data_IF_692107073148
#
_entry.id   IF_692107073148
#
_cell.length_a   1.000
_cell.length_b   1.000
_cell.length_c   1.000
_cell.angle_alpha   90.00
_cell.angle_beta   90.00
_cell.angle_gamma   90.00
#
_symmetry.space_group_name_H-M   'P 1'
#
loop_
_entity.id
_entity.type
_entity.pdbx_description
1 polymer ?
#
# COMPACT_ATOMS: atom_id res chain seq x y z
N UNK A 1 38.11 32.21 14.35
CA UNK A 1 36.54 31.98 14.51
C UNK A 1 35.65 31.66 14.21
N UNK A 2 35.65 30.18 13.98
CA UNK A 2 33.96 29.74 13.98
C UNK A 2 32.91 29.90 12.35
N UNK A 3 33.18 28.66 11.62
CA UNK A 3 32.41 28.43 10.89
C UNK A 3 30.84 28.77 11.62
N UNK A 4 30.22 29.44 10.69
CA UNK A 4 28.32 29.41 10.99
C UNK A 4 27.77 28.20 10.37
N UNK A 5 28.13 27.35 11.50
CA UNK A 5 27.48 25.60 11.23
C UNK A 5 25.63 25.87 10.80
N UNK A 6 25.17 25.22 9.56
CA UNK A 6 24.03 24.91 9.39
C UNK A 6 22.77 26.03 9.67
N UNK A 7 22.49 26.54 8.26
CA UNK A 7 21.08 26.61 8.06
C UNK A 7 20.12 25.34 8.06
N UNK A 8 19.73 25.04 9.67
CA UNK A 8 18.77 23.51 9.55
C UNK A 8 17.05 23.66 8.67
N UNK A 9 17.68 23.29 7.46
CA UNK A 9 16.84 23.20 6.14
C UNK A 9 15.66 22.77 7.31
N UNK A 10 14.37 22.94 7.58
CA UNK A 10 13.39 22.17 7.82
C UNK A 10 13.45 20.05 7.68
N UNK A 11 13.81 20.10 8.64
CA UNK A 11 13.74 18.44 9.17
C UNK A 11 12.57 17.58 8.17
N UNK A 12 12.43 17.13 7.17
CA UNK A 12 11.41 16.59 6.99
C UNK A 12 11.68 15.53 7.25
N UNK A 13 10.94 14.69 8.36
CA UNK A 13 10.90 13.98 9.23
C UNK A 13 11.65 12.42 7.84
N UNK A 14 12.31 11.83 8.82
CA UNK A 14 13.20 10.96 7.53
C UNK A 14 12.21 9.93 7.04
N UNK A 15 11.18 9.16 7.79
CA UNK A 15 9.67 8.67 7.12
C UNK A 15 9.11 8.92 5.79
N UNK A 16 9.13 10.78 5.99
CA UNK A 16 8.11 11.64 4.80
C UNK A 16 9.40 11.65 3.57
N UNK A 17 10.22 11.06 3.95
CA UNK A 17 11.38 10.50 2.23
C UNK A 17 11.71 9.09 2.01
N UNK A 18 11.65 8.48 3.43
CA UNK A 18 11.85 7.02 3.42
C UNK A 18 10.59 5.93 2.61
N UNK A 19 9.77 6.70 2.87
CA UNK A 19 8.25 6.08 2.95
C UNK A 19 7.96 6.18 1.25
N UNK A 20 8.03 7.20 -0.21
CA UNK A 20 7.71 7.54 -1.05
C UNK A 20 8.83 6.81 -2.11
N UNK A 21 10.60 6.47 -1.32
CA UNK A 21 11.03 5.86 -2.23
C UNK A 21 11.08 4.15 -1.48
N UNK A 22 10.51 3.26 -0.48
CA UNK A 22 10.01 2.14 -0.21
C UNK A 22 8.72 1.84 -1.19
N UNK A 23 7.51 2.29 -1.56
CA UNK A 23 7.03 2.25 -3.02
C UNK A 23 7.30 2.16 -4.26
N UNK A 24 8.08 3.69 -4.61
CA UNK A 24 8.83 3.09 -5.93
C UNK A 24 9.30 1.90 -5.93
N UNK A 25 10.41 1.41 -4.57
CA UNK A 25 11.41 0.28 -4.52
C UNK A 25 9.94 -1.22 -5.16
N UNK A 26 9.09 -1.06 -4.49
CA UNK A 26 7.93 -1.52 -4.53
C UNK A 26 7.43 -2.03 -5.63
N UNK A 27 7.05 -0.57 -6.07
CA UNK A 27 6.18 -1.01 -7.54
C UNK A 27 7.57 -1.31 -8.92
N UNK A 28 8.49 -1.08 -8.59
CA UNK A 28 9.74 -1.79 -9.39
C UNK A 28 9.67 -3.38 -9.61
N UNK A 29 9.58 -3.93 -7.77
CA UNK A 29 10.06 -5.32 -8.10
C UNK A 29 8.78 -6.05 -8.40
N UNK A 30 7.39 -5.70 -8.20
CA UNK A 30 6.51 -6.17 -8.99
C UNK A 30 5.67 -5.98 -9.87
N UNK A 31 6.40 -5.19 -10.66
CA UNK A 31 6.56 -5.09 -11.88
C UNK A 31 6.77 -6.22 -12.90
N UNK A 32 6.49 -6.72 -13.99
CA UNK A 32 6.54 -7.73 -14.89
C UNK A 32 5.84 -8.87 -14.42
N UNK A 33 4.44 -8.83 -13.81
CA UNK A 33 3.49 -9.67 -13.51
C UNK A 33 2.27 -9.80 -14.27
N UNK A 34 2.12 -8.96 -15.01
CA UNK A 34 1.04 -9.03 -15.84
C UNK A 34 0.80 -7.32 -16.41
N UNK A 35 0.09 -6.98 -17.68
CA UNK A 35 -0.37 -5.51 -18.10
C UNK A 35 -1.02 -5.03 -16.59
N UNK A 36 -2.41 -5.44 -16.48
CA UNK A 36 -2.96 -5.44 -15.02
C UNK A 36 -2.58 -5.02 -13.86
N UNK A 37 -1.92 -6.16 -13.35
CA UNK A 37 -1.02 -6.06 -12.24
C UNK A 37 0.08 -4.32 -12.23
N UNK A 38 0.77 -4.44 -13.39
CA UNK A 38 1.65 -3.51 -13.48
C UNK A 38 0.57 -1.88 -13.57
N UNK A 39 -0.30 -1.82 -14.02
CA UNK A 39 -1.11 -0.45 -14.21
C UNK A 39 -1.49 -0.57 -12.64
N UNK A 40 -2.44 -1.23 -11.74
CA UNK A 40 -2.67 -1.90 -10.53
C UNK A 40 -1.67 -1.07 -9.28
N UNK A 41 -0.19 -1.41 -9.64
CA UNK A 41 0.40 -0.80 -8.56
C UNK A 41 1.21 0.40 -8.96
N UNK A 42 1.16 0.68 -10.41
CA UNK A 42 1.50 2.20 -11.12
C UNK A 42 0.58 3.03 -10.26
N UNK A 43 -0.60 2.76 -10.03
CA UNK A 43 -1.76 3.76 -9.97
C UNK A 43 -1.69 3.85 -8.58
N UNK A 44 -1.23 2.61 -7.62
CA UNK A 44 -1.69 3.16 -6.48
C UNK A 44 -0.56 3.57 -5.63
N UNK A 45 0.81 3.64 -6.00
CA UNK A 45 1.69 4.08 -5.66
C UNK A 45 1.63 5.77 -6.31
N UNK A 46 0.85 5.57 -7.50
CA UNK A 46 1.05 6.98 -7.88
C UNK A 46 -0.09 7.94 -7.39
N UNK A 47 -1.04 7.49 -6.75
CA UNK A 47 -2.11 8.00 -5.74
C UNK A 47 -1.64 8.10 -4.15
N UNK A 48 -0.73 6.82 -3.86
CA UNK A 48 -0.47 7.16 -2.41
C UNK A 48 0.46 8.02 -2.40
N UNK A 49 1.48 7.91 -3.16
CA UNK A 49 2.55 9.03 -2.92
C UNK A 49 1.71 10.64 -3.18
N UNK A 50 0.90 10.71 -4.16
CA UNK A 50 0.42 11.66 -3.94
C UNK A 50 -0.49 12.25 -2.44
N UNK A 51 -1.26 11.67 -1.99
CA UNK A 51 -1.51 11.94 -0.79
C UNK A 51 -0.70 11.85 0.54
N UNK A 52 0.31 10.99 0.33
CA UNK A 52 1.33 11.31 1.04
C UNK A 52 2.47 13.02 0.56
N UNK A 53 2.18 13.85 -0.34
CA UNK A 53 2.74 15.16 -0.17
C UNK A 53 1.76 15.66 0.21
N UNK A 54 0.27 15.67 -0.39
CA UNK A 54 -0.76 16.79 0.49
C UNK A 54 -0.59 16.70 1.74
N UNK A 55 -0.77 15.19 2.77
CA UNK A 55 -0.91 14.87 4.01
C UNK A 55 0.11 14.42 4.26
N UNK A 56 0.99 15.60 5.22
CA UNK A 56 2.14 15.42 5.70
C UNK A 56 2.22 14.67 6.82
N UNK A 57 1.19 14.15 7.28
CA UNK A 57 0.53 13.50 8.80
C UNK A 57 0.43 11.82 9.16
N UNK A 58 0.66 11.56 7.38
CA UNK A 58 0.01 10.20 7.26
C UNK A 58 1.10 9.24 7.28
N UNK A 59 2.28 9.68 6.91
CA UNK A 59 3.54 8.99 6.82
C UNK A 59 4.10 8.89 7.90
N UNK A 60 4.10 9.86 9.30
CA UNK A 60 4.77 10.00 10.28
C UNK A 60 3.81 8.76 11.27
N UNK A 61 2.21 9.29 11.18
CA UNK A 61 1.49 8.21 11.98
C UNK A 61 1.25 6.67 11.65
N UNK A 62 1.59 6.57 10.38
CA UNK A 62 1.63 5.38 9.96
C UNK A 62 3.26 4.27 10.49
N UNK A 63 4.58 5.35 10.63
CA UNK A 63 5.55 4.79 10.66
C UNK A 63 6.11 5.22 12.43
N UNK A 64 6.23 6.05 12.94
CA UNK A 64 6.51 7.00 14.27
C UNK A 64 5.93 6.04 15.35
N UNK A 65 4.13 6.38 14.98
CA UNK A 65 3.22 6.02 16.40
C UNK A 65 2.65 4.39 15.93
N UNK A 66 2.50 4.11 15.03
CA UNK A 66 2.31 2.50 14.95
C UNK A 66 3.61 1.71 14.85
N UNK A 67 4.61 1.97 15.09
CA UNK A 67 5.92 0.93 15.27
C UNK A 67 6.37 0.59 14.05
N UNK A 68 5.76 0.39 13.23
CA UNK A 68 6.01 -0.13 11.87
C UNK A 68 6.90 -0.13 11.11
N UNK A 69 7.34 -1.20 10.45
CA UNK A 69 9.07 -0.52 9.42
C UNK A 69 8.65 -0.19 8.07
N UNK A 70 9.35 1.00 7.57
CA UNK A 70 8.90 1.70 6.20
C UNK A 70 8.46 0.41 5.37
N UNK A 71 9.13 -0.33 5.33
CA UNK A 71 8.06 -1.65 3.90
C UNK A 71 6.96 -2.10 4.44
N UNK A 72 7.24 -2.65 5.94
CA UNK A 72 5.35 -2.40 6.24
C UNK A 72 4.70 -1.98 6.17
N UNK A 73 4.94 -0.58 6.51
CA UNK A 73 3.67 0.53 6.35
C UNK A 73 3.73 0.62 4.52
N UNK A 74 4.43 0.60 3.96
CA UNK A 74 4.37 0.13 2.55
C UNK A 74 3.57 -0.66 1.74
N UNK A 75 3.74 -1.49 2.65
CA UNK A 75 3.06 -3.21 1.94
C UNK A 75 1.30 -2.39 2.90
N UNK A 76 1.66 -2.21 3.78
CA UNK A 76 0.24 -2.11 4.72
C UNK A 76 -1.20 -0.93 3.56
N UNK A 77 -0.22 0.60 3.71
CA UNK A 77 -1.39 1.29 2.38
C UNK A 77 -1.23 0.51 1.51
N UNK A 78 -0.32 -0.18 0.79
CA UNK A 78 -1.01 -0.60 -0.33
C UNK A 78 -2.32 -1.53 -0.70
N UNK A 79 -2.48 -2.24 0.71
CA UNK A 79 -3.47 -3.44 1.08
C UNK A 79 -4.52 -3.02 0.82
N UNK A 80 -4.17 -1.27 2.02
CA UNK A 80 -5.44 -0.57 2.21
C UNK A 80 -5.94 0.01 0.82
N UNK A 81 -5.05 0.89 0.17
CA UNK A 81 -5.69 1.26 -1.44
C UNK A 81 -6.64 -0.07 -2.16
N UNK A 82 -5.79 -1.19 -2.35
CA UNK A 82 -6.37 -2.00 -3.30
C UNK A 82 -7.59 -2.35 -2.68
N UNK A 83 -7.85 -2.68 -1.70
CA UNK A 83 -9.37 -3.18 -0.56
C UNK A 83 -10.14 -2.08 -0.91
N UNK A 84 -9.83 -0.83 -0.43
CA UNK A 84 -10.72 0.56 -0.51
C UNK A 84 -11.20 0.31 -1.93
N UNK A 85 -10.15 0.65 -3.50
CA UNK A 85 -10.76 0.17 -4.56
C UNK A 85 -11.63 -1.15 -5.12
N UNK A 86 -11.64 -1.88 -4.43
CA UNK A 86 -12.27 -3.03 -4.72
C UNK A 86 -13.77 -3.06 -4.02
N UNK A 87 -13.82 -2.12 -2.84
CA UNK A 87 -15.04 -1.64 -2.02
C UNK A 87 -16.28 -1.12 -2.79
N UNK A 88 -15.35 -0.05 -3.77
CA UNK A 88 -16.05 0.67 -4.69
C UNK A 88 -17.38 0.42 -5.69
N UNK A 89 -16.98 -0.97 -5.75
CA UNK A 89 -17.88 -1.56 -7.11
C UNK A 89 -17.45 -1.87 -8.21
N UNK A 90 -16.75 -0.27 -8.83
CA UNK A 90 -16.35 -0.16 -9.70
C UNK A 90 -15.84 -0.79 -10.75
N UNK A 91 -15.10 -2.02 -10.22
CA UNK A 91 -14.11 -3.44 -10.72
C UNK A 91 -14.87 -4.41 -10.94
N UNK A 92 -15.86 -4.65 -10.79
CA UNK A 92 -17.24 -5.42 -10.98
C UNK A 92 -17.87 -5.80 -11.78
N UNK A 93 -17.99 -6.64 -12.79
CA UNK A 93 -18.86 -6.99 -14.45
C UNK A 93 -20.34 -7.44 -13.73
N UNK A 94 -20.36 -8.21 -12.44
CA UNK A 94 -21.90 -8.07 -11.70
C UNK A 94 -21.21 -9.25 -10.56
N UNK A 95 -22.08 -9.26 -9.69
CA UNK A 95 -22.34 -9.58 -8.49
C UNK A 95 -21.13 -10.99 -8.57
N UNK A 96 -19.94 -10.91 -7.25
CA UNK A 96 -18.97 -11.75 -7.08
C UNK A 96 -17.99 -11.78 -8.27
N UNK A 97 -18.34 -11.12 -9.41
CA UNK A 97 -17.56 -11.60 -10.67
C UNK A 97 -16.32 -10.16 -10.94
N UNK A 98 -14.95 -9.95 -10.47
CA UNK A 98 -14.60 -9.21 -10.83
C UNK A 98 -13.77 -8.94 -11.87
N UNK A 99 -13.69 -7.73 -12.77
CA UNK A 99 -13.49 -7.63 -14.02
C UNK A 99 -11.02 -8.00 -13.87
N UNK A 100 -10.30 -7.41 -14.88
CA UNK A 100 -9.07 -7.87 -14.76
C UNK A 100 -8.42 -6.95 -13.82
N UNK A 101 -8.75 -5.65 -13.73
CA UNK A 101 -8.20 -4.72 -13.22
C UNK A 101 -8.85 -4.75 -11.38
N UNK A 102 -10.08 -5.67 -11.30
CA UNK A 102 -10.25 -5.88 -9.85
C UNK A 102 -9.41 -7.31 -9.23
N UNK A 103 -9.44 -8.45 -10.55
CA UNK A 103 -8.16 -9.19 -10.26
C UNK A 103 -7.31 -8.88 -9.80
N UNK A 104 -6.61 -7.44 -10.35
CA UNK A 104 -4.66 -7.05 -10.29
C UNK A 104 -5.09 -6.57 -8.77
N UNK A 105 -5.72 -6.09 -8.38
CA UNK A 105 -5.89 -5.31 -6.93
C UNK A 105 -6.34 -6.27 -6.03
N UNK A 106 -7.41 -7.54 -5.98
CA UNK A 106 -7.11 -8.57 -5.39
C UNK A 106 -5.57 -9.20 -5.20
N UNK A 107 -5.03 -9.60 -6.35
CA UNK A 107 -3.82 -9.70 -6.10
C UNK A 107 -2.59 -9.14 -5.51
N UNK A 108 -2.95 -7.82 -5.78
CA UNK A 108 -1.54 -7.05 -5.11
C UNK A 108 -2.11 -6.86 -3.49
N UNK A 109 -3.44 -7.26 -3.01
CA UNK A 109 -4.14 -7.45 -1.57
C UNK A 109 -3.17 -8.48 -1.31
N UNK A 110 -3.31 -9.56 -1.49
CA UNK A 110 -2.60 -10.70 -1.64
C UNK A 110 -1.29 -10.68 -0.91
N UNK A 111 -0.56 -10.43 -2.00
CA UNK A 111 0.97 -10.03 -1.70
C UNK A 111 1.33 -9.07 -0.78
N UNK A 112 0.85 -8.29 -0.82
CA UNK A 112 1.06 -7.26 0.61
C UNK A 112 1.01 -8.11 1.93
N UNK A 113 -0.37 -8.63 2.07
CA UNK A 113 -0.35 -9.26 2.81
C UNK A 113 0.52 -10.66 3.77
N UNK A 114 0.97 -10.95 2.49
CA UNK A 114 1.81 -12.31 2.64
C UNK A 114 2.94 -11.83 3.06
N UNK A 115 3.43 -10.18 2.41
CA UNK A 115 4.67 -9.69 2.90
C UNK A 115 4.88 -9.30 4.24
N UNK A 116 3.62 -8.43 4.64
CA UNK A 116 2.84 -8.46 6.14
C UNK A 116 3.42 -9.37 7.15
N UNK A 117 2.23 -10.41 6.73
CA UNK A 117 2.91 -11.64 7.37
C UNK A 117 4.16 -12.75 7.77
N UNK A 118 5.22 -12.28 6.56
CA UNK A 118 6.70 -12.78 6.44
C UNK A 118 7.32 -11.60 6.90
N UNK A 119 6.96 -10.43 7.54
CA UNK A 119 7.49 -9.91 8.57
C UNK A 119 7.37 -9.75 9.52
N UNK A 120 6.29 -10.79 10.17
CA UNK A 120 5.64 -10.82 11.53
C UNK A 120 4.53 -9.91 12.25
N UNK A 121 4.17 -9.11 10.86
CA UNK A 121 3.22 -8.28 11.66
C UNK A 121 1.99 -8.69 11.59
N UNK A 122 1.44 -10.05 10.55
CA UNK A 122 0.26 -10.53 10.82
C UNK A 122 0.74 -11.84 11.26
N UNK A 123 0.02 -12.68 11.66
CA UNK A 123 -0.08 -14.28 12.09
C UNK A 123 -0.71 -14.64 10.84
N UNK A 124 -0.61 -15.96 10.56
CA UNK A 124 -1.17 -16.83 9.54
C UNK A 124 -2.34 -16.82 9.65
N UNK A 125 -2.91 -16.86 10.61
CA UNK A 125 -4.48 -16.77 11.02
C UNK A 125 -5.15 -15.30 10.60
N UNK A 126 -4.58 -14.36 11.11
CA UNK A 126 -5.23 -12.75 10.45
C UNK A 126 -4.44 -12.73 9.01
N UNK A 127 -3.58 -13.49 8.60
CA UNK A 127 -3.20 -13.08 6.98
C UNK A 127 -4.62 -13.92 6.21
N UNK A 128 -4.94 -15.22 6.48
CA UNK A 128 -5.80 -15.60 6.08
C UNK A 128 -7.62 -15.02 6.07
N UNK A 129 -7.56 -14.59 6.69
CA UNK A 129 -8.68 -14.10 7.38
C UNK A 129 -9.06 -12.72 6.90
N UNK A 130 -7.96 -12.06 6.99
CA UNK A 130 -8.16 -10.48 5.96
C UNK A 130 -8.35 -10.81 4.38
N UNK A 131 -7.69 -12.37 4.06
CA UNK A 131 -8.17 -12.15 2.15
C UNK A 131 -9.43 -13.03 2.04
N UNK A 132 -9.56 -14.14 3.54
CA UNK A 132 -11.17 -14.27 3.09
C UNK A 132 -12.43 -13.23 3.45
N UNK A 133 -11.93 -12.34 4.19
CA UNK A 133 -13.07 -11.38 4.31
C UNK A 133 -13.24 -10.39 3.34
N UNK A 134 -12.49 -10.08 2.61
CA UNK A 134 -11.94 -9.53 1.57
C UNK A 134 -12.71 -10.20 0.39
N UNK A 135 -12.80 -11.51 -0.01
CA UNK A 135 -12.90 -12.58 -0.72
C UNK A 135 -15.03 -12.80 -0.48
N UNK A 136 -15.64 -12.95 0.83
CA UNK A 136 -16.50 -12.69 1.16
C UNK A 136 -16.98 -11.53 0.71
N UNK A 137 -16.65 -10.45 0.88
CA UNK A 137 -17.39 -8.82 0.52
C UNK A 137 -16.95 -8.57 -0.79
N UNK A 138 -16.32 -9.63 -1.75
CA UNK A 138 -16.53 -9.33 -3.36
C UNK A 138 -17.66 -10.21 -3.55
N UNK A 139 -17.54 -11.12 -2.81
CA UNK A 139 -18.74 -12.34 -3.34
C UNK A 139 -20.17 -11.10 -2.92
N UNK A 140 -20.47 -10.52 -1.93
CA UNK A 140 -21.53 -10.01 -1.64
C UNK A 140 -21.79 -8.60 -2.50
N UNK A 141 -20.41 -8.18 -3.28
CA UNK A 141 -19.98 -6.80 -3.94
C UNK A 141 -20.89 -6.72 -5.32
N UNK A 142 -22.05 -6.50 -5.94
CA UNK A 142 -22.23 -6.47 -7.28
C UNK A 142 -23.90 -6.72 -7.06
#
# INVERSE_FOLDING_TARGET
MVFQLFKRQKQRSPEKQLLPTELEKFRIRYRGQGLYDDVAVDTAVQEISKTLRTDGSYASDSIANGGWSVPDAASMIISEYASAGIRTGEMHIYRGVMNDHGKAHLKLFKVCTAKLMASGKLTQQEAVEAVRELEDEIAAIG
#
